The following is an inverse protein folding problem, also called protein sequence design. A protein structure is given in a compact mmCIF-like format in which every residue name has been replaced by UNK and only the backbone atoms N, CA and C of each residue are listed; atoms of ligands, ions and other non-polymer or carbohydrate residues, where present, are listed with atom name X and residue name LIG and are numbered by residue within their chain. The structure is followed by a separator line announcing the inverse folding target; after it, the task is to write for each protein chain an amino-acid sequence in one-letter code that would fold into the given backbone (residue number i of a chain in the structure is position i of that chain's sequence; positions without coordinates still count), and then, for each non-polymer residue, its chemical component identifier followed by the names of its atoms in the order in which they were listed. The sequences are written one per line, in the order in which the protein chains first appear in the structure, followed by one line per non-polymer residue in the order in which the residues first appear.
data_IF_567589255094
#
_entry.id   IF_567589255094
#
_cell.length_a   1.000
_cell.length_b   1.000
_cell.length_c   1.000
_cell.angle_alpha   90.00
_cell.angle_beta   90.00
_cell.angle_gamma   90.00
#
_symmetry.space_group_name_H-M   'P 1'
#
loop_
_entity.id
_entity.type
_entity.pdbx_description
1 polymer ?
#
# COMPACT_ATOMS: atom_id res chain seq x y z
N UNK A 1 25.28 12.72 -7.40
CA UNK A 1 26.72 12.24 -6.67
C UNK A 1 28.02 12.31 -7.01
N UNK A 2 29.15 12.88 -6.31
CA UNK A 2 30.78 13.03 -6.77
C UNK A 2 31.03 11.81 -7.20
N UNK A 3 30.55 10.66 -6.73
CA UNK A 3 31.23 9.00 -7.09
C UNK A 3 30.76 8.67 -8.55
N UNK A 4 29.92 9.65 -9.22
CA UNK A 4 28.93 9.65 -10.34
C UNK A 4 29.97 9.56 -11.25
N UNK A 5 30.96 10.31 -11.41
CA UNK A 5 31.61 11.90 -12.44
C UNK A 5 32.45 10.54 -13.14
N UNK A 6 33.15 9.56 -12.66
CA UNK A 6 34.15 8.60 -13.35
C UNK A 6 33.04 7.89 -14.53
N UNK A 7 31.38 7.51 -14.07
CA UNK A 7 31.12 6.81 -15.22
C UNK A 7 29.95 7.73 -15.86
N UNK A 8 29.89 8.88 -15.51
CA UNK A 8 28.93 10.12 -15.47
C UNK A 8 27.99 9.43 -16.86
N UNK A 9 28.71 9.59 -18.05
CA UNK A 9 28.34 9.27 -19.28
C UNK A 9 27.51 7.62 -19.94
N UNK A 10 28.49 6.72 -18.97
CA UNK A 10 27.55 5.73 -19.33
C UNK A 10 26.50 5.43 -18.39
N UNK A 11 26.13 6.09 -17.51
CA UNK A 11 24.69 6.08 -16.57
C UNK A 11 24.50 6.68 -17.28
N UNK A 12 24.39 7.89 -17.70
CA UNK A 12 23.32 8.78 -18.64
C UNK A 12 23.09 7.66 -19.84
N UNK A 13 23.78 7.25 -20.46
CA UNK A 13 24.05 6.39 -21.61
C UNK A 13 22.87 5.37 -20.84
N UNK A 14 23.01 4.49 -20.54
CA UNK A 14 22.25 3.50 -19.67
C UNK A 14 20.89 3.76 -19.64
N UNK A 15 20.62 4.87 -18.82
CA UNK A 15 18.83 5.23 -18.46
C UNK A 15 18.60 5.92 -19.81
N UNK A 16 18.60 6.53 -20.34
CA UNK A 16 18.68 6.82 -21.63
C UNK A 16 18.07 5.86 -22.89
N UNK A 17 19.27 4.76 -23.06
CA UNK A 17 19.13 3.96 -23.44
C UNK A 17 17.57 2.79 -23.14
N UNK A 18 17.38 3.03 -21.72
CA UNK A 18 15.94 2.20 -21.01
C UNK A 18 15.11 3.29 -21.15
N UNK A 19 15.09 4.26 -21.16
CA UNK A 19 13.54 5.41 -21.66
C UNK A 19 13.41 5.22 -23.10
N UNK A 20 14.29 5.77 -24.32
CA UNK A 20 14.35 5.04 -25.34
C UNK A 20 13.46 3.92 -25.89
N UNK A 21 13.98 2.48 -25.15
CA UNK A 21 13.68 1.18 -25.11
C UNK A 21 11.98 1.35 -24.79
N UNK A 22 11.95 2.10 -23.67
CA UNK A 22 10.57 1.86 -23.10
C UNK A 22 9.41 3.26 -23.93
N UNK A 23 10.04 3.67 -24.51
CA UNK A 23 8.95 4.81 -25.12
C UNK A 23 9.01 4.18 -26.47
N UNK A 24 9.61 3.42 -27.67
CA UNK A 24 9.43 2.61 -28.72
C UNK A 24 8.54 1.40 -28.35
N UNK A 25 8.72 0.62 -27.15
CA UNK A 25 7.83 -0.35 -26.55
C UNK A 25 6.38 0.01 -26.50
N UNK A 26 6.10 1.07 -25.48
CA UNK A 26 5.52 1.88 -25.54
C UNK A 26 4.16 1.81 -26.92
N UNK A 27 4.63 2.70 -27.71
CA UNK A 27 4.19 2.92 -29.21
C UNK A 27 3.16 1.53 -29.80
N UNK A 28 4.60 0.29 -30.08
CA UNK A 28 4.39 -0.53 -30.56
C UNK A 28 2.93 -1.59 -29.10
N UNK A 29 3.40 -1.73 -28.45
CA UNK A 29 2.32 -2.02 -27.75
C UNK A 29 0.83 -1.20 -27.64
N UNK A 30 0.85 0.35 -27.82
CA UNK A 30 -0.47 0.51 -27.93
C UNK A 30 -0.87 0.32 -29.45
N UNK A 31 -0.07 -0.49 -30.08
CA UNK A 31 -0.55 -0.80 -31.50
C UNK A 31 -1.37 -2.26 -31.73
N UNK A 32 -0.66 -2.81 -30.93
CA UNK A 32 -0.96 -4.20 -30.53
C UNK A 32 -1.97 -4.07 -29.84
N UNK A 33 -2.43 -3.62 -28.56
CA UNK A 33 -3.48 -3.53 -28.01
C UNK A 33 -4.73 -3.09 -28.40
N UNK A 34 -4.46 -2.04 -29.55
CA UNK A 34 -5.95 -1.66 -30.42
C UNK A 34 -6.34 -2.81 -31.20
N UNK A 35 -5.32 -3.51 -31.50
CA UNK A 35 -5.78 -4.99 -32.57
C UNK A 35 -6.29 -6.38 -31.57
N UNK A 36 -6.21 -6.41 -30.55
CA UNK A 36 -6.16 -7.24 -29.82
C UNK A 36 -7.46 -6.84 -29.02
N UNK A 37 -7.86 -5.71 -28.75
CA UNK A 37 -8.71 -5.28 -27.98
C UNK A 37 -10.10 -4.18 -28.66
N UNK A 38 -10.64 -4.73 -29.40
CA UNK A 38 -11.32 -3.59 -30.59
C UNK A 38 -11.94 -2.92 -29.57
N UNK A 39 -12.26 -1.54 -29.81
CA UNK A 39 -13.45 -0.37 -28.92
C UNK A 39 -14.68 -1.20 -28.68
N UNK A 40 -15.25 -1.20 -27.56
CA UNK A 40 -16.54 -1.27 -26.76
C UNK A 40 -17.53 -0.39 -27.98
N UNK A 41 -18.82 -0.64 -27.76
CA UNK A 41 -19.84 0.25 -28.39
C UNK A 41 -19.89 1.37 -27.32
N UNK A 42 -19.75 1.06 -26.14
CA UNK A 42 -20.23 1.77 -24.76
C UNK A 42 -19.38 2.78 -24.16
N UNK A 43 -18.70 2.95 -24.58
CA UNK A 43 -16.88 3.47 -24.15
C UNK A 43 -16.80 4.74 -25.21
N UNK A 44 -16.17 5.82 -25.07
CA UNK A 44 -16.56 6.89 -25.62
C UNK A 44 -14.27 6.69 -26.25
N UNK A 45 -14.27 7.37 -27.47
CA UNK A 45 -12.73 7.00 -27.76
C UNK A 45 -11.53 7.80 -27.36
N UNK A 46 -11.76 8.57 -26.29
CA UNK A 46 -10.84 8.75 -25.11
C UNK A 46 -11.06 8.09 -23.88
N UNK A 47 -11.85 7.76 -23.45
CA UNK A 47 -11.96 6.76 -22.35
C UNK A 47 -10.96 5.33 -23.06
N UNK A 48 -11.62 5.24 -24.34
CA UNK A 48 -10.67 3.70 -25.09
C UNK A 48 -9.07 3.89 -25.11
N UNK A 49 -8.87 5.01 -25.99
CA UNK A 49 -7.75 5.40 -25.72
C UNK A 49 -6.43 5.36 -24.20
N UNK A 50 -6.98 6.52 -23.64
CA UNK A 50 -6.86 5.95 -22.09
C UNK A 50 -6.45 4.98 -21.39
N UNK A 51 -7.76 3.89 -21.72
CA UNK A 51 -7.41 3.10 -21.20
C UNK A 51 -6.50 1.15 -21.74
N UNK A 52 -6.25 1.71 -22.92
CA UNK A 52 -5.07 1.54 -24.08
C UNK A 52 -3.67 1.57 -23.68
N UNK A 53 -3.55 3.26 -23.43
CA UNK A 53 -2.32 3.83 -23.06
C UNK A 53 -2.01 3.29 -21.68
N UNK A 54 -3.01 2.94 -20.85
CA UNK A 54 -2.60 2.98 -19.19
C UNK A 54 -2.38 1.35 -18.93
N UNK A 55 -2.80 0.37 -19.96
CA UNK A 55 -2.55 -1.09 -20.05
C UNK A 55 -0.68 -1.60 -20.58
N UNK A 56 -0.80 -0.41 -21.77
CA UNK A 56 0.44 -0.48 -22.22
C UNK A 56 1.77 0.16 -21.27
N UNK A 57 0.92 1.12 -20.61
CA UNK A 57 2.15 1.77 -19.35
C UNK A 57 2.40 0.94 -18.12
N UNK A 58 1.58 0.13 -18.21
CA UNK A 58 1.63 -0.85 -16.83
C UNK A 58 2.34 -2.10 -17.41
N UNK A 59 2.47 -2.52 -18.89
CA UNK A 59 3.50 -3.72 -19.49
C UNK A 59 4.91 -2.72 -19.35
N UNK A 60 5.19 -1.55 -19.95
CA UNK A 60 6.73 -1.02 -20.14
C UNK A 60 7.39 -0.27 -19.13
N UNK A 61 6.65 -0.55 -17.87
CA UNK A 61 7.30 0.46 -16.75
C UNK A 61 8.23 -0.92 -16.52
N UNK A 62 8.50 -1.89 -17.00
CA UNK A 62 8.99 -2.62 -16.21
C UNK A 62 10.62 -2.17 -16.60
N UNK A 63 10.78 -1.46 -17.71
CA UNK A 63 11.92 -0.99 -17.99
C UNK A 63 12.66 0.22 -17.38
N UNK A 64 11.43 0.74 -16.49
CA UNK A 64 11.83 2.44 -15.65
C UNK A 64 12.72 2.24 -14.74
N UNK A 65 13.98 2.96 -14.84
CA UNK A 65 15.02 2.45 -13.83
C UNK A 65 14.83 2.96 -12.40
N UNK A 66 15.06 3.02 -11.37
CA UNK A 66 14.87 3.27 -10.30
C UNK A 66 15.43 4.95 -9.65
N UNK A 67 16.21 5.68 -10.66
CA UNK A 67 16.75 7.06 -11.02
C UNK A 67 15.22 7.84 -11.36
N UNK A 68 14.11 6.86 -12.00
CA UNK A 68 13.55 7.50 -12.41
C UNK A 68 12.38 8.95 -11.73
N UNK A 69 12.46 10.21 -11.80
CA UNK A 69 12.40 11.49 -10.59
C UNK A 69 10.46 11.44 -11.04
N UNK A 70 10.35 11.80 -9.69
CA UNK A 70 8.94 11.46 -9.23
C UNK A 70 8.49 13.04 -8.04
N UNK A 71 7.23 13.42 -8.46
CA UNK A 71 7.17 14.40 -7.48
C UNK A 71 6.90 13.49 -5.92
N UNK A 72 7.40 14.56 -4.61
CA UNK A 72 6.58 13.65 -3.60
C UNK A 72 6.44 14.92 -2.91
N UNK A 73 5.05 15.04 -2.35
CA UNK A 73 4.90 16.04 -1.12
C UNK A 73 4.57 14.99 -0.04
N UNK A 74 5.10 15.83 1.43
CA UNK A 74 4.80 14.77 2.63
C UNK A 74 4.22 15.97 3.59
N UNK A 75 2.80 15.19 4.49
CA UNK A 75 2.62 16.06 5.70
C UNK A 75 2.74 15.29 6.85
N UNK A 76 3.02 15.45 7.97
CA UNK A 76 3.06 14.42 9.04
C UNK A 76 3.39 15.60 10.10
N UNK A 77 3.71 15.43 11.46
CA UNK A 77 3.28 15.61 12.64
C UNK A 77 4.47 16.20 13.04
N UNK A 78 5.31 17.15 13.65
CA UNK A 78 6.52 17.33 14.13
C UNK A 78 7.10 16.35 15.12
N UNK A 79 6.24 15.57 15.96
CA UNK A 79 7.06 14.11 16.19
C UNK A 79 7.20 13.05 15.63
N UNK A 80 6.29 12.72 14.31
CA UNK A 80 6.98 11.80 13.10
C UNK A 80 8.05 12.36 12.21
N UNK A 81 8.06 13.56 11.70
CA UNK A 81 9.38 14.61 11.40
C UNK A 81 10.39 14.11 12.15
N UNK A 82 10.84 14.77 13.15
CA UNK A 82 12.02 13.79 14.04
C UNK A 82 12.55 12.50 13.71
N UNK A 83 11.66 11.66 13.86
CA UNK A 83 12.03 9.93 13.55
C UNK A 83 12.13 9.93 12.07
N UNK A 84 11.49 10.31 10.92
CA UNK A 84 11.93 10.41 9.68
C UNK A 84 12.64 10.60 9.56
N UNK A 85 13.27 12.13 10.34
CA UNK A 85 14.74 12.64 9.84
C UNK A 85 16.12 11.87 10.63
N UNK A 86 15.66 11.38 11.42
CA UNK A 86 16.86 10.29 12.49
C UNK A 86 17.11 9.20 11.51
N UNK A 87 15.99 8.66 10.21
CA UNK A 87 15.89 8.09 9.38
C UNK A 87 16.74 8.04 8.53
N UNK A 88 16.53 9.43 7.90
CA UNK A 88 17.39 9.92 6.72
C UNK A 88 18.64 10.02 6.85
N UNK A 89 19.06 10.38 8.08
CA UNK A 89 20.80 11.28 8.48
C UNK A 89 21.53 9.48 8.98
N UNK A 90 20.82 8.41 9.16
CA UNK A 90 21.63 7.32 9.10
C UNK A 90 21.43 6.20 7.33
N UNK A 91 20.89 6.83 6.63
CA UNK A 91 21.11 6.84 5.29
C UNK A 91 22.41 6.03 4.40
N UNK A 92 22.66 5.02 3.72
CA UNK A 92 23.90 4.85 3.19
C UNK A 92 23.94 6.21 2.06
N UNK A 93 23.26 6.23 1.30
CA UNK A 93 23.03 7.55 0.64
C UNK A 93 23.62 8.60 1.19
N UNK A 94 24.20 9.05 0.01
CA UNK A 94 24.80 10.79 0.54
C UNK A 94 23.08 11.69 0.72
N UNK A 95 23.51 11.40 -0.91
CA UNK A 95 21.93 12.57 -0.82
C UNK A 95 20.52 12.32 0.05
N UNK A 96 20.55 11.32 0.49
CA UNK A 96 19.50 11.34 1.28
C UNK A 96 19.74 11.62 2.83
N UNK A 97 20.98 11.81 3.01
CA UNK A 97 21.28 12.12 4.27
C UNK A 97 21.59 13.94 4.05
N UNK A 98 21.71 14.75 2.99
CA UNK A 98 21.46 15.76 2.61
C UNK A 98 20.23 16.32 3.00
N UNK A 99 19.35 15.33 2.08
CA UNK A 99 17.78 15.92 2.42
C UNK A 99 16.94 16.05 3.91
N UNK A 100 17.63 14.79 4.92
CA UNK A 100 17.60 15.13 5.98
C UNK A 100 18.21 15.99 6.29
N UNK A 101 19.43 16.60 6.34
CA UNK A 101 19.79 17.75 6.86
C UNK A 101 18.71 19.05 6.23
N UNK A 102 18.40 19.22 5.30
CA UNK A 102 17.99 20.33 5.02
C UNK A 102 16.63 20.33 5.13
N UNK A 103 15.86 19.22 5.07
CA UNK A 103 14.40 18.83 6.15
C UNK A 103 14.91 19.97 7.15
N UNK A 104 16.10 19.22 7.97
CA UNK A 104 16.45 19.17 9.53
C UNK A 104 16.39 21.22 9.67
N UNK A 105 17.17 21.81 8.61
CA UNK A 105 16.80 22.92 9.15
C UNK A 105 15.77 23.94 8.65
N UNK A 106 15.05 23.54 7.73
CA UNK A 106 13.76 24.31 7.06
C UNK A 106 12.84 23.81 8.04
N UNK A 107 12.52 23.07 9.33
CA UNK A 107 12.24 22.90 10.69
C UNK A 107 11.76 23.51 11.67
N UNK A 108 13.66 24.12 11.84
CA UNK A 108 14.10 25.05 12.73
C UNK A 108 13.66 26.43 12.49
N UNK A 109 13.35 26.90 10.93
CA UNK A 109 12.57 28.06 10.52
C UNK A 109 11.14 28.24 11.10
N UNK A 110 10.66 29.34 11.14
CA UNK A 110 9.15 29.78 11.25
C UNK A 110 8.32 29.11 10.47
N UNK A 111 6.95 29.17 10.68
CA UNK A 111 6.09 28.35 9.98
C UNK A 111 5.70 29.40 8.73
N UNK A 112 5.81 28.98 7.75
CA UNK A 112 5.66 29.50 6.51
C UNK A 112 4.27 29.64 5.84
N UNK A 113 3.49 31.03 5.89
CA UNK A 113 1.94 31.12 5.72
C UNK A 113 2.35 32.23 4.56
N UNK A 114 2.38 31.68 2.88
CA UNK A 114 2.34 32.27 2.25
C UNK A 114 1.13 33.28 1.40
N UNK A 115 0.50 33.28 2.16
CA UNK A 115 -0.76 34.20 2.48
C UNK A 115 -0.39 35.47 3.02
N UNK A 116 0.27 35.67 4.32
CA UNK A 116 0.86 36.43 5.34
C UNK A 116 1.96 37.01 4.42
N UNK A 117 2.70 36.58 3.75
CA UNK A 117 3.74 37.02 2.93
C UNK A 117 2.89 38.41 2.11
N UNK A 118 2.02 37.53 1.23
CA UNK A 118 1.57 38.41 -0.11
C UNK A 118 0.75 39.73 0.95
N UNK A 119 0.25 39.47 1.65
CA UNK A 119 -0.57 40.72 2.77
C UNK A 119 0.20 41.77 3.32
N UNK A 120 1.85 41.05 3.45
CA UNK A 120 2.74 41.67 4.33
C UNK A 120 3.08 43.50 4.32
N UNK A 121 2.97 43.25 2.80
CA UNK A 121 3.35 44.53 2.31
C UNK A 121 2.83 45.37 2.56
N UNK A 122 1.38 45.05 1.88
CA UNK A 122 -0.20 46.10 1.65
C UNK A 122 -0.28 46.33 2.98
N UNK A 123 -0.24 45.52 4.18
CA UNK A 123 -1.08 45.84 5.67
C UNK A 123 0.11 46.79 6.27
N UNK A 124 1.22 46.72 6.33
CA UNK A 124 2.62 47.44 6.33
C UNK A 124 2.18 48.33 6.39
N UNK A 125 2.28 49.32 4.64
CA UNK A 125 2.10 50.29 4.41
C UNK A 125 0.57 50.93 4.80
N UNK A 126 -0.61 49.75 5.25
CA UNK A 126 -1.64 50.60 5.48
C UNK A 126 -1.33 51.04 6.80
N UNK A 127 -0.70 50.04 7.72
CA UNK A 127 -0.57 50.69 9.30
C UNK A 127 0.38 51.68 9.27
N UNK A 128 1.37 52.32 8.60
CA UNK A 128 2.21 53.11 8.79
C UNK A 128 1.87 54.70 8.47
N UNK A 129 0.77 54.36 7.49
CA UNK A 129 -0.38 55.88 6.76
C UNK A 129 -1.65 56.01 7.73
N UNK A 130 -1.86 55.03 9.28
CA UNK A 130 -3.19 54.68 10.43
C UNK A 130 -2.84 56.01 11.36
N UNK A 131 -3.50 55.84 11.67
CA UNK A 131 -3.73 56.67 13.10
C UNK A 131 -3.49 55.43 14.13
N UNK A 132 -3.19 56.11 15.46
CA UNK A 132 -3.45 55.28 16.86
C UNK A 132 -4.36 53.77 16.89
N UNK A 133 -5.32 54.18 16.97
CA UNK A 133 -6.65 53.27 16.64
C UNK A 133 -6.87 52.63 15.80
N UNK A 134 -6.35 52.96 14.14
CA UNK A 134 -6.19 51.76 13.39
C UNK A 134 -5.10 51.42 13.11
N UNK A 135 -3.91 51.74 13.80
CA UNK A 135 -3.07 50.83 13.83
C UNK A 135 -3.18 49.92 14.92
N UNK A 136 -4.17 49.82 16.05
CA UNK A 136 -4.38 48.57 16.99
C UNK A 136 -5.45 47.66 16.18
N UNK A 137 -5.86 47.69 15.47
CA UNK A 137 -6.91 46.98 14.55
C UNK A 137 -6.17 46.42 13.41
N UNK A 138 -4.96 46.80 12.59
CA UNK A 138 -4.54 46.35 12.07
C UNK A 138 -3.76 45.34 12.41
N UNK A 139 -2.99 45.71 13.70
CA UNK A 139 -2.33 44.97 14.39
C UNK A 139 -3.10 43.13 14.87
N UNK A 140 -4.20 43.75 15.20
CA UNK A 140 -5.42 42.34 15.31
C UNK A 140 -5.59 41.64 14.13
N UNK A 141 -5.60 42.23 12.71
CA UNK A 141 -6.50 41.38 11.93
C UNK A 141 -4.69 40.72 10.93
N UNK A 142 -3.59 41.25 11.32
CA UNK A 142 -2.07 40.66 11.08
C UNK A 142 -2.06 39.36 11.82
N UNK A 143 -2.33 39.46 13.79
CA UNK A 143 -2.84 38.58 13.93
C UNK A 143 -3.58 37.82 14.12
N UNK A 144 -4.92 37.56 13.56
CA UNK A 144 -5.72 37.37 12.79
C UNK A 144 -5.77 36.42 11.56
N UNK A 145 -4.94 36.90 10.75
CA UNK A 145 -4.55 36.06 9.45
C UNK A 145 -3.86 34.33 9.57
N UNK A 146 -3.71 34.30 11.04
CA UNK A 146 -3.45 32.93 11.24
C UNK A 146 -4.24 31.95 11.36
N UNK A 147 -4.55 31.04 10.48
CA UNK A 147 -4.98 29.95 9.76
C UNK A 147 -6.39 29.64 10.85
N UNK A 148 -7.23 29.96 9.54
CA UNK A 148 -8.70 29.46 10.09
C UNK A 148 -8.57 28.12 9.50
N UNK A 149 -8.69 27.10 10.25
CA UNK A 149 -8.89 25.84 10.15
C UNK A 149 -10.72 25.29 9.75
N UNK A 150 -10.68 25.22 8.57
CA UNK A 150 -12.49 24.98 8.37
C UNK A 150 -12.70 23.26 8.78
N UNK A 151 -13.55 23.11 9.15
CA UNK A 151 -13.72 21.93 9.50
C UNK A 151 -13.90 20.50 8.16
N UNK A 152 -13.90 19.32 8.54
CA UNK A 152 -13.71 18.49 7.81
C UNK A 152 -15.03 17.70 7.36
N UNK A 153 -16.34 18.70 6.44
CA UNK A 153 -17.19 18.20 6.32
C UNK A 153 -17.17 16.93 5.13
N UNK A 154 -16.27 16.56 4.82
CA UNK A 154 -16.64 15.28 3.75
C UNK A 154 -16.16 14.41 4.70
N UNK A 155 -15.00 14.30 6.09
CA UNK A 155 -14.99 13.30 6.70
C UNK A 155 -16.30 12.94 7.41
N UNK A 156 -17.19 13.97 8.18
CA UNK A 156 -18.19 13.59 8.77
C UNK A 156 -19.25 13.14 8.20
N UNK A 157 -19.51 12.90 6.58
CA UNK A 157 -20.79 12.54 5.95
C UNK A 157 -20.69 10.89 5.95
N UNK A 158 -19.98 10.18 6.67
CA UNK A 158 -20.31 9.05 7.07
C UNK A 158 -20.09 8.34 8.47
N UNK A 159 -20.88 8.92 9.32
CA UNK A 159 -20.34 9.01 10.74
C UNK A 159 -21.81 8.41 11.43
N UNK A 160 -22.58 8.05 10.16
CA UNK A 160 -23.91 7.59 10.85
C UNK A 160 -23.77 5.77 11.49
N UNK A 161 -24.27 5.35 12.12
CA UNK A 161 -24.76 4.19 13.19
C UNK A 161 -24.11 3.22 11.87
N UNK A 162 -23.22 2.56 12.36
CA UNK A 162 -22.94 1.44 11.26
C UNK A 162 -23.88 -0.18 11.82
N UNK A 163 -24.78 0.12 10.60
CA UNK A 163 -25.95 -1.15 10.66
C UNK A 163 -25.33 -2.34 10.43
N UNK A 164 -24.12 -2.68 10.12
CA UNK A 164 -23.29 -3.38 10.00
C UNK A 164 -22.53 -4.28 11.48
N UNK A 165 -22.21 -3.19 12.38
CA UNK A 165 -21.70 -3.31 13.94
C UNK A 165 -22.84 -3.85 14.64
N UNK A 166 -24.16 -3.07 14.10
CA UNK A 166 -25.19 -3.48 14.92
C UNK A 166 -25.61 -4.73 14.91
N UNK A 167 -26.09 -5.27 13.64
CA UNK A 167 -26.41 -6.37 13.42
C UNK A 167 -25.83 -7.79 13.72
N UNK A 168 -24.39 -7.59 13.54
CA UNK A 168 -23.49 -8.52 13.57
C UNK A 168 -22.99 -8.40 15.17
N UNK A 169 -23.00 -7.57 16.29
CA UNK A 169 -23.42 -7.55 17.65
C UNK A 169 -24.90 -8.28 17.69
N UNK A 170 -25.76 -7.98 18.22
CA UNK A 170 -27.24 -8.96 18.00
C UNK A 170 -26.66 -10.33 17.56
N UNK A 171 -26.18 -10.70 16.39
CA UNK A 171 -26.09 -12.07 16.26
C UNK A 171 -25.13 -13.03 17.00
N UNK A 172 -24.03 -11.92 17.23
CA UNK A 172 -23.03 -12.81 17.88
C UNK A 172 -23.22 -13.29 19.39
N UNK A 173 -24.26 -11.96 20.05
CA UNK A 173 -24.48 -12.40 21.35
C UNK A 173 -26.08 -13.54 21.54
N UNK A 174 -26.36 -13.65 20.27
CA UNK A 174 -27.68 -14.83 20.35
C UNK A 174 -26.57 -16.16 19.60
N UNK A 175 -25.76 -16.12 20.05
CA UNK A 175 -24.90 -17.36 19.26
C UNK A 175 -24.39 -17.31 20.88
N UNK A 176 -23.61 -16.44 21.30
CA UNK A 176 -23.11 -16.14 22.34
C UNK A 176 -23.91 -17.41 23.77
N UNK A 177 -25.06 -16.84 23.80
CA UNK A 177 -26.46 -17.34 24.50
C UNK A 177 -26.79 -18.53 24.53
N UNK A 178 -26.78 -18.88 22.98
CA UNK A 178 -26.78 -20.50 22.69
C UNK A 178 -25.50 -21.70 22.90
N UNK A 179 -24.25 -21.05 23.07
CA UNK A 179 -23.87 -21.80 23.27
C UNK A 179 -23.24 -22.09 24.82
N UNK A 180 -23.63 -21.11 25.60
CA UNK A 180 -22.86 -21.07 26.74
C UNK A 180 -23.82 -21.24 27.42
N UNK A 181 -25.08 -21.18 27.27
CA UNK A 181 -26.58 -21.24 28.18
C UNK A 181 -26.31 -20.73 29.79
N UNK A 182 -25.92 -19.66 29.76
CA UNK A 182 -25.93 -18.88 31.28
C UNK A 182 -24.48 -20.12 32.10
N UNK A 183 -23.83 -20.87 31.53
CA UNK A 183 -22.83 -21.35 32.66
C UNK A 183 -21.84 -20.38 33.51
N UNK A 184 -21.33 -20.47 34.37
CA UNK A 184 -21.04 -19.96 35.98
C UNK A 184 -19.72 -19.03 35.33
N UNK A 185 -18.97 -17.98 35.07
CA UNK A 185 -17.65 -17.37 34.79
C UNK A 185 -16.75 -18.40 36.08
N UNK A 186 -15.90 -19.42 35.26
CA UNK A 186 -14.84 -19.24 35.76
C UNK A 186 -13.74 -18.43 36.65
N UNK A 187 -13.14 -18.67 37.95
CA UNK A 187 -12.00 -17.89 38.43
C UNK A 187 -10.46 -17.83 37.55
N UNK A 188 -10.26 -16.69 37.30
CA UNK A 188 -9.19 -16.91 36.72
C UNK A 188 -7.69 -15.94 37.41
N UNK A 189 -6.94 -16.31 36.87
CA UNK A 189 -5.62 -15.08 37.80
C UNK A 189 -6.12 -13.47 37.05
N UNK A 190 -5.56 -12.47 37.40
CA UNK A 190 -5.67 -11.07 37.02
C UNK A 190 -4.84 -11.44 35.56
N UNK A 191 -3.80 -11.85 35.26
CA UNK A 191 -3.02 -11.62 33.82
C UNK A 191 -2.95 -13.68 33.69
N UNK A 192 -3.44 -14.24 32.63
CA UNK A 192 -3.01 -15.00 32.03
C UNK A 192 -2.90 -14.90 30.91
N UNK A 193 -1.39 -15.45 29.98
CA UNK A 193 -0.87 -15.78 29.24
C UNK A 193 -1.45 -17.05 28.28
N UNK A 194 -2.21 -16.88 27.07
CA UNK A 194 -2.89 -17.72 26.27
C UNK A 194 -1.60 -18.49 25.40
N UNK A 195 -1.70 -19.76 25.57
CA UNK A 195 -0.55 -20.18 24.83
C UNK A 195 -1.34 -20.32 23.01
N UNK A 196 -0.31 -20.56 22.07
CA UNK A 196 -0.67 -20.42 20.73
C UNK A 196 -1.60 -21.75 20.57
N UNK A 197 -2.39 -21.54 19.87
CA UNK A 197 -3.65 -22.48 18.66
C UNK A 197 -3.61 -22.35 17.66
N UNK A 198 -5.30 -23.15 17.01
CA UNK A 198 -5.75 -23.14 16.03
C UNK A 198 -6.16 -21.41 15.31
N UNK A 199 -5.73 -21.45 14.46
CA UNK A 199 -6.37 -20.03 13.92
C UNK A 199 -7.53 -19.92 13.77
N UNK A 200 -8.75 -20.75 13.77
CA UNK A 200 -10.19 -21.23 13.63
C UNK A 200 -10.72 -21.00 15.03
N UNK A 201 -9.61 -21.76 16.15
CA UNK A 201 -10.51 -21.86 17.32
C UNK A 201 -10.16 -20.18 17.68
N UNK A 202 -8.90 -19.68 17.09
CA UNK A 202 -8.21 -17.93 17.84
C UNK A 202 -9.97 -17.51 17.28
N UNK A 203 -10.21 -17.28 16.33
CA UNK A 203 -10.86 -16.59 15.59
C UNK A 203 -12.45 -16.60 16.15
N UNK A 204 -12.78 -18.01 16.41
CA UNK A 204 -14.11 -18.51 16.78
C UNK A 204 -14.50 -18.00 18.42
N UNK A 205 -13.30 -18.29 19.02
CA UNK A 205 -12.92 -17.51 20.37
C UNK A 205 -12.87 -16.53 20.76
N UNK A 206 -12.46 -15.27 20.02
CA UNK A 206 -12.14 -14.05 20.34
C UNK A 206 -13.65 -12.70 19.47
N UNK A 207 -14.20 -13.53 18.42
CA UNK A 207 -15.68 -13.22 18.35
C UNK A 207 -16.36 -13.62 19.02
N UNK A 208 -16.23 -14.35 19.84
CA UNK A 208 -16.94 -14.69 21.15
C UNK A 208 -17.06 -14.28 22.64
N UNK A 209 -15.65 -13.91 22.52
CA UNK A 209 -14.85 -13.25 23.73
C UNK A 209 -15.66 -11.52 23.47
N UNK A 210 -15.67 -11.01 22.83
CA UNK A 210 -16.07 -9.84 22.45
C UNK A 210 -17.74 -9.28 22.81
N UNK A 211 -18.67 -10.89 22.76
CA UNK A 211 -19.72 -10.74 23.31
C UNK A 211 -20.38 -11.50 24.62
N UNK A 212 -19.04 -11.75 25.30
CA UNK A 212 -19.63 -12.42 26.21
C UNK A 212 -18.84 -11.79 27.67
N UNK A 213 -18.78 -12.01 29.03
CA UNK A 213 -18.48 -11.94 30.01
C UNK A 213 -17.63 -13.38 30.45
N UNK A 214 -17.06 -14.12 29.85
CA UNK A 214 -16.45 -15.50 30.55
C UNK A 214 -14.42 -15.24 29.80
N UNK A 215 -13.74 -15.53 31.03
CA UNK A 215 -12.57 -15.73 30.47
C UNK A 215 -11.87 -16.58 29.63
N UNK A 216 -10.93 -16.02 28.64
CA UNK A 216 -10.45 -16.31 27.16
C UNK A 216 -10.35 -18.12 27.30
N UNK A 217 -10.01 -19.05 28.52
CA UNK A 217 -9.38 -20.25 28.58
C UNK A 217 -10.75 -20.69 28.43
N UNK A 218 -11.65 -20.28 29.42
CA UNK A 218 -13.49 -21.08 29.27
C UNK A 218 -13.84 -20.89 27.95
N UNK A 219 -13.89 -20.09 27.22
CA UNK A 219 -14.33 -20.09 25.81
C UNK A 219 -13.76 -20.77 25.28
N UNK A 220 -12.01 -20.87 24.96
CA UNK A 220 -11.84 -21.47 24.04
C UNK A 220 -11.33 -23.33 24.29
N UNK A 221 -12.07 -23.70 25.58
CA UNK A 221 -12.20 -24.87 25.86
C UNK A 221 -13.96 -25.89 25.41
N UNK A 222 -14.91 -24.80 25.47
CA UNK A 222 -15.88 -24.69 24.57
C UNK A 222 -15.68 -24.41 23.16
N UNK A 223 -15.28 -23.91 22.51
CA UNK A 223 -14.73 -23.74 20.95
C UNK A 223 -13.78 -24.80 20.52
N UNK A 224 -12.73 -25.31 21.52
CA UNK A 224 -12.45 -26.69 21.10
C UNK A 224 -13.20 -27.73 21.06
N UNK A 225 -14.43 -28.00 21.53
CA UNK A 225 -15.67 -29.05 21.52
C UNK A 225 -16.35 -28.80 20.12
N UNK A 226 -16.62 -27.61 19.65
CA UNK A 226 -17.40 -27.24 18.33
C UNK A 226 -17.45 -28.03 17.32
N UNK A 227 -18.07 -28.94 16.82
CA UNK A 227 -17.97 -29.06 14.73
C UNK A 227 -17.38 -27.73 14.26
N UNK A 228 -16.67 -28.15 13.37
CA UNK A 228 -16.06 -27.46 12.46
C UNK A 228 -17.45 -26.57 11.84
N UNK A 229 -18.49 -27.54 11.54
CA UNK A 229 -19.18 -26.91 10.66
C UNK A 229 -20.04 -25.41 11.90
N UNK A 230 -19.90 -25.99 12.83
CA UNK A 230 -20.79 -24.99 14.21
C UNK A 230 -19.58 -23.84 13.84
N UNK A 231 -18.40 -24.04 14.06
CA UNK A 231 -17.15 -22.84 13.94
C UNK A 231 -17.68 -21.97 12.90
N UNK A 232 -17.82 -22.83 11.89
CA UNK A 232 -17.86 -21.93 10.12
C UNK A 232 -19.46 -21.07 10.35
N UNK A 233 -20.38 -21.39 11.35
CA UNK A 233 -21.87 -20.77 11.31
C UNK A 233 -21.33 -19.54 12.11
N UNK A 234 -20.81 -19.65 12.75
CA UNK A 234 -20.17 -18.32 13.27
C UNK A 234 -19.62 -17.16 12.38
N UNK A 235 -18.47 -18.17 11.97
CA UNK A 235 -18.11 -17.14 10.83
C UNK A 235 -19.33 -17.12 9.48
N UNK A 236 -20.02 -17.65 9.44
CA UNK A 236 -20.90 -16.86 8.49
C UNK A 236 -21.51 -16.05 8.71
N UNK A 237 -22.64 -16.08 9.90
CA UNK A 237 -23.00 -15.01 10.31
C UNK A 237 -22.21 -13.55 10.62
N UNK A 238 -21.12 -13.61 10.55
CA UNK A 238 -20.32 -12.02 10.53
C UNK A 238 -20.18 -11.52 9.24
N UNK A 239 -20.20 -12.81 8.35
CA UNK A 239 -20.21 -12.68 6.93
C UNK A 239 -21.03 -11.81 6.24
N UNK A 240 -22.39 -12.67 6.71
CA UNK A 240 -23.88 -12.24 6.11
C UNK A 240 -24.05 -10.83 6.31
N UNK A 241 -23.56 -10.05 7.83
CA UNK A 241 -24.17 -8.65 7.83
C UNK A 241 -22.80 -7.90 7.02
N UNK A 242 -21.59 -8.43 6.22
CA UNK A 242 -20.84 -7.23 6.37
C UNK A 242 -21.02 -7.08 4.63
N UNK A 243 -21.11 -5.35 4.71
CA UNK A 243 -21.90 -4.77 3.02
C UNK A 243 -20.33 -4.42 2.18
N UNK A 244 -20.18 -4.24 0.93
CA UNK A 244 -19.56 -3.82 0.26
C UNK A 244 -18.06 -3.16 0.79
N UNK A 245 -18.47 -1.96 1.68
CA UNK A 245 -17.61 -1.51 2.29
C UNK A 245 -17.06 -1.63 3.48
N UNK A 246 -17.69 -2.27 4.27
CA UNK A 246 -17.55 -2.45 5.49
C UNK A 246 -15.90 -3.87 5.54
N UNK A 247 -15.34 -3.22 6.37
CA UNK A 247 -14.23 -4.06 6.89
C UNK A 247 -14.13 -5.56 7.83
N UNK A 248 -13.84 -6.54 7.70
CA UNK A 248 -13.71 -7.36 8.69
C UNK A 248 -13.80 -6.96 10.13
N UNK A 249 -13.62 -7.51 11.18
CA UNK A 249 -14.34 -6.52 12.43
C UNK A 249 -12.84 -6.85 13.22
N UNK A 250 -11.66 -5.97 14.13
CA UNK A 250 -11.23 -6.01 14.66
C UNK A 250 -10.99 -8.15 15.16
N UNK A 251 -12.06 -8.60 15.55
CA UNK A 251 -11.70 -9.96 16.07
C UNK A 251 -11.27 -10.93 14.95
N UNK A 252 -10.75 -10.32 13.93
CA UNK A 252 -10.26 -11.24 12.15
C UNK A 252 -8.65 -10.52 12.65
N UNK A 253 -8.20 -9.87 14.03
CA UNK A 253 -7.05 -9.90 13.88
C UNK A 253 -6.33 -10.74 14.37
N UNK A 254 -6.93 -12.12 14.07
CA UNK A 254 -5.76 -13.03 14.71
C UNK A 254 -4.48 -13.89 13.75
N UNK A 255 -4.19 -14.78 14.55
CA UNK A 255 -2.72 -15.71 14.32
C UNK A 255 -1.68 -14.66 14.45
N UNK A 256 -0.96 -15.25 14.92
CA UNK A 256 0.57 -15.03 15.67
C UNK A 256 1.16 -13.97 14.35
N UNK A 257 1.37 -14.81 13.52
CA UNK A 257 1.34 -14.29 11.74
C UNK A 257 1.91 -14.61 10.98
N UNK A 258 0.72 -14.11 9.79
CA UNK A 258 0.75 -14.99 8.38
C UNK A 258 1.77 -14.74 7.81
N UNK A 259 3.42 -14.95 7.58
CA UNK A 259 4.19 -15.34 6.75
C UNK A 259 4.30 -15.50 5.70
N UNK A 260 4.84 -14.65 4.87
CA UNK A 260 4.87 -14.53 3.16
C UNK A 260 6.40 -14.14 2.97
N UNK A 261 7.33 -14.96 2.66
CA UNK A 261 8.09 -15.08 1.69
C UNK A 261 8.53 -14.21 0.39
N UNK A 262 8.05 -13.21 0.17
CA UNK A 262 7.47 -12.96 -1.34
C UNK A 262 8.70 -12.40 -2.21
N UNK A 263 8.96 -12.90 -3.17
CA UNK A 263 10.06 -12.69 -4.42
C UNK A 263 8.46 -12.41 -5.42
N UNK A 264 9.35 -10.71 -5.92
CA UNK A 264 8.53 -9.82 -7.02
C UNK A 264 9.22 -8.95 -7.87
N UNK A 265 8.61 -8.78 -8.95
CA UNK A 265 9.64 -7.56 -9.54
C UNK A 265 9.27 -6.18 -8.51
N UNK A 266 10.11 -5.49 -8.63
CA UNK A 266 10.01 -4.26 -8.10
C UNK A 266 8.51 -3.33 -8.22
N UNK A 267 8.50 -3.02 -9.48
CA UNK A 267 6.84 -2.81 -10.13
C UNK A 267 6.06 -3.39 -8.55
N UNK A 268 5.93 -4.66 -8.43
CA UNK A 268 4.82 -4.86 -7.88
C UNK A 268 5.11 -4.82 -6.64
N UNK A 269 6.37 -4.51 -5.96
CA UNK A 269 7.10 -4.27 -4.53
C UNK A 269 6.05 -2.85 -4.11
N UNK A 270 6.46 -1.51 -5.08
CA UNK A 270 6.16 -0.42 -5.23
C UNK A 270 4.74 -0.72 -4.97
N UNK A 271 3.93 -1.17 -5.08
CA UNK A 271 2.53 -1.23 -5.19
C UNK A 271 1.91 -1.90 -4.00
N UNK A 272 2.57 -3.11 -3.84
CA UNK A 272 2.23 -4.02 -2.20
C UNK A 272 2.66 -2.98 -1.33
N UNK A 273 3.79 -2.66 -1.02
CA UNK A 273 4.73 -1.65 -0.10
C UNK A 273 3.41 -0.48 0.50
N UNK A 274 2.53 0.13 0.00
CA UNK A 274 1.30 1.02 0.46
C UNK A 274 0.29 0.34 1.06
N UNK A 275 0.68 -1.09 2.00
CA UNK A 275 -0.25 -1.83 2.90
C UNK A 275 0.84 -1.79 4.25
N UNK A 276 0.22 -0.76 4.72
CA UNK A 276 1.69 0.06 5.82
C UNK A 276 0.76 -0.49 7.37
N UNK A 277 -0.04 -0.99 7.19
CA UNK A 277 -0.47 -1.98 8.29
C UNK A 277 0.74 -3.32 8.80
N UNK A 278 0.58 -3.49 7.25
CA UNK A 278 1.64 -4.78 7.25
C UNK A 278 2.87 -4.79 7.77
N UNK A 279 3.47 -5.86 8.70
CA UNK A 279 4.70 -5.68 8.83
C UNK A 279 5.41 -6.40 7.72
N UNK A 280 6.14 -5.49 7.10
CA UNK A 280 7.06 -5.17 6.30
C UNK A 280 8.66 -5.55 6.35
N UNK A 281 9.61 -6.45 5.96
CA UNK A 281 10.97 -6.75 5.73
C UNK A 281 11.74 -6.39 4.57
N UNK A 282 11.99 -5.83 4.11
CA UNK A 282 12.86 -5.21 2.94
C UNK A 282 14.23 -6.27 3.08
N UNK A 283 15.08 -7.01 2.17
CA UNK A 283 15.75 -6.82 1.63
C UNK A 283 16.21 -6.06 0.65
N UNK A 284 17.54 -5.82 0.37
CA UNK A 284 17.88 -4.52 -0.43
C UNK A 284 17.93 -5.05 -1.82
N UNK A 285 17.78 -4.14 -3.01
CA UNK A 285 17.28 -4.40 -4.46
C UNK A 285 18.65 -4.87 -4.91
N UNK A 286 18.18 -5.69 -5.94
CA UNK A 286 20.11 -6.30 -6.26
C UNK A 286 19.19 -7.08 -8.10
N UNK A 287 20.02 -7.26 -8.74
CA UNK A 287 20.02 -7.73 -10.34
C UNK A 287 20.58 -9.43 -9.69
N UNK A 288 20.57 -10.25 -8.77
CA UNK A 288 20.81 -11.51 -8.71
C UNK A 288 19.97 -12.39 -8.62
N UNK A 289 18.95 -11.85 -8.76
CA UNK A 289 17.22 -12.90 -8.24
C UNK A 289 16.42 -12.91 -10.16
N UNK A 290 17.25 -12.30 -10.62
CA UNK A 290 17.08 -11.55 -12.09
C UNK A 290 15.78 -10.42 -12.34
N UNK A 291 14.97 -11.63 -13.28
CA UNK A 291 13.73 -10.24 -13.93
C UNK A 291 12.80 -11.32 -14.87
N UNK A 292 11.58 -10.01 -14.45
CA UNK A 292 10.83 -10.73 -15.02
C UNK A 292 10.05 -9.73 -16.59
N UNK A 293 10.05 -10.43 -17.28
CA UNK A 293 9.50 -10.15 -19.01
C UNK A 293 7.68 -9.91 -18.60
N UNK A 294 7.10 -8.96 -19.35
CA UNK A 294 6.02 -8.90 -19.02
C UNK A 294 5.27 -9.63 -20.23
N UNK A 295 3.90 -10.11 -19.72
CA UNK A 295 3.92 -11.41 -21.21
C UNK A 295 3.06 -10.78 -22.19
N UNK A 296 2.73 -9.25 -21.84
CA UNK A 296 2.13 -8.58 -22.82
C UNK A 296 3.35 -8.31 -24.19
N UNK A 297 4.67 -8.32 -24.06
CA UNK A 297 5.75 -8.42 -24.56
C UNK A 297 5.54 -9.15 -25.24
N UNK A 298 5.58 -10.31 -24.87
CA UNK A 298 5.59 -12.06 -24.94
C UNK A 298 4.47 -12.16 -26.34
N UNK A 299 3.35 -11.61 -25.87
CA UNK A 299 2.02 -12.32 -26.89
C UNK A 299 2.11 -11.22 -27.86
N UNK A 300 2.72 -10.18 -27.96
CA UNK A 300 2.98 -9.16 -28.71
C UNK A 300 4.06 -9.15 -29.91
N UNK A 301 4.97 -10.53 -29.41
CA UNK A 301 6.22 -10.67 -29.79
C UNK A 301 7.29 -9.41 -29.97
N UNK A 302 7.36 -9.00 -28.80
CA UNK A 302 8.36 -7.94 -28.81
C UNK A 302 9.30 -7.71 -27.40
N UNK A 303 9.41 -9.47 -27.32
CA UNK A 303 10.64 -9.68 -26.44
C UNK A 303 12.06 -9.05 -26.35
N UNK A 304 12.87 -9.06 -27.84
CA UNK A 304 14.25 -8.96 -28.02
C UNK A 304 14.82 -7.57 -27.67
N UNK A 305 13.69 -5.97 -27.99
CA UNK A 305 14.19 -5.18 -27.79
C UNK A 305 14.20 -5.03 -26.19
N UNK A 306 13.23 -5.42 -25.71
CA UNK A 306 13.63 -5.56 -24.14
C UNK A 306 14.15 -6.28 -23.68
N UNK A 307 14.95 -7.55 -23.89
CA UNK A 307 15.89 -8.44 -23.55
C UNK A 307 17.00 -7.68 -23.60
N UNK A 308 17.55 -6.59 -25.31
CA UNK A 308 18.68 -6.74 -25.32
C UNK A 308 19.06 -5.44 -24.50
N UNK A 309 17.91 -4.15 -24.26
CA UNK A 309 17.78 -3.32 -23.33
C UNK A 309 18.67 -3.98 -21.82
N UNK A 310 17.85 -4.96 -21.11
CA UNK A 310 18.46 -5.39 -20.05
C UNK A 310 19.50 -5.73 -20.12
N UNK A 311 20.08 -6.45 -21.08
CA UNK A 311 21.46 -6.82 -21.38
C UNK A 311 22.28 -5.62 -21.37
N UNK A 312 21.95 -5.00 -22.25
CA UNK A 312 22.74 -3.56 -22.47
C UNK A 312 23.09 -2.92 -20.55
N UNK A 313 21.72 -2.60 -20.44
CA UNK A 313 21.68 -2.64 -18.36
C UNK A 313 22.53 -3.26 -17.61
N UNK A 314 22.55 -4.59 -17.84
CA UNK A 314 23.08 -5.85 -16.85
C UNK A 314 25.06 -5.38 -17.51
N UNK A 315 25.57 -4.97 -18.41
CA UNK A 315 27.02 -5.17 -18.72
C UNK A 315 27.66 -3.93 -18.13
N UNK A 316 26.49 -2.54 -18.49
CA UNK A 316 26.62 -1.19 -17.49
C UNK A 316 26.88 -1.20 -16.16
N UNK A 317 25.74 -2.05 -15.39
CA UNK A 317 25.63 -2.18 -14.08
C UNK A 317 26.82 -3.00 -13.71
N UNK A 318 27.11 -3.77 -14.23
CA UNK A 318 28.26 -4.69 -13.66
C UNK A 318 29.81 -4.16 -13.65
N UNK A 319 29.71 -2.84 -14.73
CA UNK A 319 31.12 -1.37 -14.23
C UNK A 319 31.02 -0.72 -13.24
N UNK A 320 29.79 -0.30 -13.31
CA UNK A 320 29.45 1.06 -12.19
C UNK A 320 29.47 0.64 -10.94
N UNK A 321 28.95 -1.01 -10.30
CA UNK A 321 28.70 -1.53 -9.11
C UNK A 321 30.19 -1.44 -8.64
N UNK A 322 31.01 -2.04 -9.43
CA UNK A 322 32.80 -2.35 -8.76
C UNK A 322 33.19 -1.17 -8.50
N UNK A 323 33.09 -0.04 -8.71
CA UNK A 323 33.58 1.23 -8.46
C UNK A 323 32.61 2.13 -8.03
N UNK A 324 31.66 2.17 -8.03
CA UNK A 324 30.38 3.30 -7.29
C UNK A 324 29.66 2.52 -5.89
N UNK A 325 29.56 1.10 -5.50
CA UNK A 325 29.04 0.77 -4.40
C UNK A 325 27.66 0.33 -4.89
N UNK A 326 26.61 0.88 -3.58
CA UNK A 326 25.56 0.28 -3.45
C UNK A 326 24.56 1.86 -4.51
N UNK A 327 25.41 2.66 -4.55
CA UNK A 327 24.87 3.89 -5.41
C UNK A 327 24.17 3.44 -7.27
N UNK A 328 25.12 2.10 -7.94
CA UNK A 328 24.72 1.33 -8.94
C UNK A 328 23.17 1.39 -8.85
N UNK A 329 22.87 1.07 -7.66
CA UNK A 329 21.10 0.82 -7.61
C UNK A 329 20.09 1.51 -8.22
N UNK A 330 20.63 2.84 -8.41
CA UNK A 330 19.55 3.74 -9.29
C UNK A 330 19.39 3.65 -10.63
N UNK A 331 20.23 2.62 -11.20
CA UNK A 331 19.85 2.31 -12.53
C UNK A 331 18.79 1.17 -12.71
N UNK A 332 19.03 -0.12 -11.53
CA UNK A 332 17.80 -1.36 -11.57
C UNK A 332 16.49 -1.27 -12.16
N UNK A 333 16.11 -1.64 -13.01
CA UNK A 333 14.88 -1.35 -13.69
C UNK A 333 13.86 -2.09 -13.09
N UNK A 334 12.67 -1.34 -13.24
CA UNK A 334 11.55 -2.21 -11.90
C UNK A 334 11.10 -3.65 -12.43
N UNK A 335 11.98 -3.90 -13.26
CA UNK A 335 11.86 -5.47 -13.62
C UNK A 335 12.65 -6.30 -12.89
N UNK A 336 13.44 -6.44 -12.38
CA UNK A 336 14.07 -6.80 -11.29
C UNK A 336 13.37 -7.36 -10.36
N UNK A 337 13.84 -8.30 -9.82
CA UNK A 337 12.71 -8.94 -8.89
C UNK A 337 13.77 -8.70 -7.18
N UNK A 338 12.99 -8.37 -6.44
CA UNK A 338 13.03 -7.68 -5.05
C UNK A 338 12.28 -9.16 -3.72
N UNK A 339 13.10 -10.00 -3.16
CA UNK A 339 12.64 -9.94 -1.81
C UNK A 339 11.98 -9.59 -0.76
N UNK A 340 10.91 -9.70 -0.06
CA UNK A 340 10.26 -8.64 0.88
C UNK A 340 9.42 -9.73 1.74
N UNK A 341 10.13 -9.72 2.81
CA UNK A 341 9.26 -10.58 4.27
C UNK A 341 7.58 -9.58 4.53
N UNK A 342 6.44 -10.18 4.31
CA UNK A 342 5.21 -9.84 4.61
C UNK A 342 4.92 -11.02 5.74
N UNK A 343 4.34 -10.34 6.91
CA UNK A 343 4.02 -10.72 8.21
C UNK A 343 2.82 -9.84 8.45
N UNK A 344 1.75 -10.35 8.77
CA UNK A 344 -0.21 -10.06 8.69
C UNK A 344 -0.94 -11.02 9.57
N UNK A 345 -1.86 -10.23 9.85
CA UNK A 345 -2.61 -11.21 10.46
C UNK A 345 -4.16 -11.29 9.57
N UNK A 346 -5.04 -12.09 9.85
CA UNK A 346 -5.97 -12.08 9.01
C UNK A 346 -7.11 -10.89 8.12
N UNK A 347 -7.18 -9.87 9.05
CA UNK A 347 -8.02 -8.93 8.92
C UNK A 347 -7.03 -8.50 7.57
N UNK A 348 -5.76 -8.22 7.82
CA UNK A 348 -5.00 -7.26 6.58
C UNK A 348 -4.94 -8.29 5.73
N UNK A 349 -5.33 -9.62 6.08
CA UNK A 349 -4.80 -10.58 4.34
C UNK A 349 -5.98 -10.29 3.76
N UNK A 350 -7.39 -9.78 4.27
CA UNK A 350 -8.67 -9.43 3.89
C UNK A 350 -8.25 -8.25 3.01
N UNK A 351 -7.99 -6.97 3.93
CA UNK A 351 -7.84 -5.76 3.39
C UNK A 351 -6.66 -5.85 1.93
N UNK A 352 -5.84 -6.24 2.02
CA UNK A 352 -4.65 -7.24 0.78
C UNK A 352 -5.14 -7.19 -0.28
N UNK A 353 -5.69 -8.67 -0.23
CA UNK A 353 -6.22 -8.98 -1.01
C UNK A 353 -7.42 -8.60 -2.12
N UNK A 354 -8.34 -8.37 -1.26
CA UNK A 354 -10.20 -7.51 -1.58
C UNK A 354 -9.63 -6.38 -2.29
N UNK A 355 -8.45 -5.49 -1.86
CA UNK A 355 -8.04 -4.41 -3.02
C UNK A 355 -7.51 -4.67 -3.95
N UNK A 356 -6.41 -5.39 -3.80
CA UNK A 356 -5.46 -5.86 -4.65
C UNK A 356 -5.50 -6.70 -6.08
N UNK A 357 -6.81 -7.89 -5.57
CA UNK A 357 -7.30 -8.31 -6.49
C UNK A 357 -8.16 -8.11 -7.78
N UNK A 358 -8.48 -6.62 -7.72
CA UNK A 358 -9.74 -5.87 -8.08
C UNK A 358 -9.14 -5.76 -9.64
N UNK A 359 -9.93 -5.58 -10.84
CA UNK A 359 -9.44 -5.78 -12.36
C UNK A 359 -8.69 -4.30 -12.53
N UNK A 360 -8.61 -3.17 -11.85
CA UNK A 360 -7.97 -2.07 -12.11
C UNK A 360 -6.55 -2.25 -11.68
N UNK A 361 -5.89 -3.18 -11.48
CA UNK A 361 -4.77 -3.54 -10.71
C UNK A 361 -3.69 -4.09 -11.57
N UNK A 362 -2.53 -3.90 -11.42
CA UNK A 362 -1.32 -4.81 -12.05
C UNK A 362 -1.60 -6.14 -12.34
N UNK A 363 -1.20 -7.09 -13.15
CA UNK A 363 -1.07 -8.11 -13.44
C UNK A 363 -0.39 -9.45 -12.13
N UNK A 364 0.75 -8.87 -12.21
CA UNK A 364 2.11 -8.98 -10.85
C UNK A 364 1.61 -9.12 -9.87
N UNK A 365 1.25 -7.71 -9.21
CA UNK A 365 0.29 -8.01 -8.06
C UNK A 365 -0.72 -8.98 -7.44
N UNK A 366 -1.41 -8.60 -8.69
CA UNK A 366 -3.00 -8.90 -8.60
C UNK A 366 -2.73 -10.72 -8.81
N UNK A 367 -1.45 -11.19 -9.18
CA UNK A 367 -1.09 -13.05 -9.09
C UNK A 367 -0.56 -13.28 -7.95
N UNK A 368 -0.06 -12.20 -7.26
CA UNK A 368 1.24 -12.15 -6.25
C UNK A 368 -0.30 -12.34 -4.58
N UNK A 369 -1.13 -11.56 -4.95
CA UNK A 369 -1.96 -11.65 -3.97
C UNK A 369 -3.12 -12.70 -4.01
N UNK A 370 -3.14 -13.27 -4.95
CA UNK A 370 -3.95 -14.74 -5.50
C UNK A 370 -3.43 -15.81 -4.64
N UNK A 371 -2.20 -15.66 -5.21
CA UNK A 371 -1.41 -16.76 -4.98
C UNK A 371 -1.21 -16.85 -2.94
N UNK A 372 -1.17 -15.93 -2.31
CA UNK A 372 -1.33 -15.80 -0.68
C UNK A 372 -2.39 -16.42 -0.20
N UNK A 373 -3.83 -15.68 -1.26
CA UNK A 373 -4.84 -16.41 -0.96
C UNK A 373 -5.04 -17.57 -1.10
N UNK A 374 -4.65 -18.56 -2.04
CA UNK A 374 -4.44 -19.63 -2.55
C UNK A 374 -4.04 -20.77 -1.31
N UNK A 375 -2.73 -19.90 -1.12
CA UNK A 375 -1.90 -20.78 0.33
C UNK A 375 -2.53 -20.74 1.24
N UNK A 376 -3.24 -19.71 1.56
CA UNK A 376 -3.89 -19.77 3.07
C UNK A 376 -4.98 -20.66 2.77
N UNK A 377 -5.95 -20.64 2.23
CA UNK A 377 -7.22 -21.07 1.55
C UNK A 377 -6.84 -23.01 1.59
N UNK A 378 -5.60 -23.57 1.34
CA UNK A 378 -5.40 -24.45 1.02
C UNK A 378 -4.89 -25.24 2.70
N UNK A 379 -4.40 -24.21 3.73
CA UNK A 379 -4.79 -24.55 5.06
C UNK A 379 -5.57 -24.34 5.65
N UNK A 380 -5.96 -22.83 5.69
CA UNK A 380 -7.32 -22.60 6.19
C UNK A 380 -8.43 -22.14 6.10
N UNK A 381 -9.42 -23.18 5.31
CA UNK A 381 -10.40 -22.64 4.01
C UNK A 381 -11.28 -21.94 4.76
N UNK A 382 -11.69 -22.18 5.70
CA UNK A 382 -13.02 -21.64 6.92
C UNK A 382 -12.47 -20.12 6.83
N UNK A 383 -11.25 -19.67 7.11
CA UNK A 383 -10.74 -18.41 7.76
C UNK A 383 -10.96 -17.50 6.49
N UNK A 384 -11.08 -17.93 5.06
CA UNK A 384 -11.17 -17.48 3.90
C UNK A 384 -12.20 -17.22 3.02
N UNK A 385 -13.37 -18.38 3.63
CA UNK A 385 -14.45 -18.13 2.97
C UNK A 385 -14.95 -17.27 2.67
N UNK A 386 -15.48 -16.45 3.35
CA UNK A 386 -16.19 -14.96 3.11
C UNK A 386 -14.63 -13.47 2.59
N UNK A 387 -13.55 -14.00 2.42
CA UNK A 387 -12.97 -12.89 1.63
C UNK A 387 -13.44 -12.75 0.26
N UNK A 388 -13.14 -11.78 -0.36
CA UNK A 388 -13.74 -11.18 -1.31
C UNK A 388 -12.50 -11.51 -2.55
N UNK A 389 -12.20 -11.93 -3.15
CA UNK A 389 -11.29 -12.41 -4.31
C UNK A 389 -11.99 -12.06 -5.56
N UNK A 390 -10.70 -11.77 -6.55
CA UNK A 390 -11.56 -11.32 -8.10
C UNK A 390 -9.86 -12.23 -8.57
N UNK A 391 -10.68 -13.23 -9.03
CA UNK A 391 -9.81 -14.44 -10.28
C UNK A 391 -9.10 -13.14 -11.36
N UNK A 392 -7.88 -13.12 -11.08
CA UNK A 392 -7.01 -12.63 -12.87
C UNK A 392 -7.48 -13.23 -13.83
N UNK A 393 -8.42 -12.42 -14.37
CA UNK A 393 -8.28 -12.70 -16.25
C UNK A 393 -8.28 -11.20 -16.95
N UNK A 394 -7.21 -11.49 -17.31
CA UNK A 394 -6.55 -10.11 -18.50
C UNK A 394 -7.56 -9.59 -19.74
N UNK A 395 -8.17 -10.71 -20.06
CA UNK A 395 -8.97 -10.32 -21.46
C UNK A 395 -10.26 -9.55 -21.02
N UNK A 396 -10.98 -10.58 -19.72
CA UNK A 396 -11.72 -9.80 -19.17
C UNK A 396 -12.16 -8.75 -18.53
N UNK A 397 -10.91 -8.10 -17.84
CA UNK A 397 -10.61 -7.40 -17.06
C UNK A 397 -10.31 -6.19 -17.66
N UNK A 398 -9.67 -6.56 -19.15
CA UNK A 398 -9.15 -5.41 -19.78
C UNK A 398 -9.78 -3.74 -19.55
N UNK A 399 -10.93 -3.72 -20.20
CA UNK A 399 -11.43 -2.39 -20.23
C UNK A 399 -12.34 -2.05 -18.40
N UNK A 400 -12.44 -3.04 -17.51
CA UNK A 400 -12.58 -2.58 -15.74
C UNK A 400 -11.90 -1.71 -15.12
N UNK A 401 -10.93 -1.44 -15.51
CA UNK A 401 -9.87 -0.31 -14.79
C UNK A 401 -10.55 1.01 -15.37
#
# INVERSE_FOLDING_TARGET
PAIMAKHAELYERTVDDLFSTYRSLLEKLIQYMQKRFPKPADITDRAYETKLKARSLDAVRYLLPTATLTNFGMIMSARSLRHAIAKLMVSPYQEIREIGEEIKQASLAPAHNPRSEKLKTSLQSLRDSANLEQQITIDQIIEGTSLDIKGAPTLIKHTDPSEYLIKTNEKLNELAVKIFGGAPVNPTPRVDYIEPHSYEDELVTTLLYGATNYPYRQILEKVRQLSDQKKETIIDAMAECRGQYDQPRREYEIGGQLIFDVLMDYGAFRDLQRHRICTQINQPLTIDHGYETPFELVDAKLTNPFNEAISRFRDAYGIIRRDVGIEAGYLIPLAFKKRTLYKMDLRELYHMVELRSKPGGHMSYRNIVLDMYNLVKKQHPMLVKHLRVVIPNYDEDFFKR
#
